data_IF_841419622637
#
_entry.id   IF_841419622637
#
_cell.length_a   1.000
_cell.length_b   1.000
_cell.length_c   1.000
_cell.angle_alpha   90.00
_cell.angle_beta   90.00
_cell.angle_gamma   90.00
#
_symmetry.space_group_name_H-M   'P 1'
#
loop_
_entity.id
_entity.type
_entity.pdbx_description
1 polymer ?
#
# COMPACT_ATOMS: atom_id res chain seq x y z
N UNK A 1 29.91 -19.28 26.61
CA UNK A 1 29.66 -18.87 25.26
C UNK A 1 28.70 -18.59 25.77
N UNK A 2 27.44 -17.56 25.22
CA UNK A 2 26.16 -16.75 25.40
C UNK A 2 25.64 -17.57 24.55
N UNK A 3 24.33 -18.08 24.39
CA UNK A 3 23.38 -18.38 23.17
C UNK A 3 23.49 -16.82 22.73
N UNK A 4 23.63 -17.10 21.61
CA UNK A 4 23.06 -15.81 20.33
C UNK A 4 21.33 -15.97 20.64
N UNK A 5 20.97 -15.28 21.42
CA UNK A 5 19.19 -14.86 21.57
C UNK A 5 19.08 -14.53 19.95
N UNK A 6 17.88 -15.52 19.88
CA UNK A 6 17.30 -15.46 18.45
C UNK A 6 16.58 -13.49 18.15
N UNK A 7 16.95 -13.14 16.84
CA UNK A 7 16.23 -11.69 16.96
C UNK A 7 14.96 -11.65 16.37
N UNK A 8 14.71 -10.92 17.37
CA UNK A 8 13.00 -10.33 17.78
C UNK A 8 12.59 -9.78 16.32
N UNK A 9 11.47 -9.74 16.09
CA UNK A 9 10.52 -8.61 15.03
C UNK A 9 11.01 -7.11 15.39
N UNK A 10 10.96 -6.40 16.75
CA UNK A 10 11.27 -5.60 17.44
C UNK A 10 12.55 -5.56 16.67
N UNK A 11 13.87 -6.06 17.03
CA UNK A 11 15.37 -5.44 16.99
C UNK A 11 15.10 -5.46 15.52
N UNK A 12 14.41 -6.04 14.94
CA UNK A 12 14.64 -6.24 13.51
C UNK A 12 14.12 -5.23 12.79
N UNK A 13 13.29 -4.96 13.41
CA UNK A 13 12.46 -3.73 13.07
C UNK A 13 13.15 -2.30 12.90
N UNK A 14 13.62 -2.18 13.85
CA UNK A 14 14.30 -0.76 14.59
C UNK A 14 15.45 -1.25 13.92
N UNK A 15 16.12 -1.82 13.18
CA UNK A 15 16.96 -1.76 12.83
C UNK A 15 16.56 -1.56 11.17
N UNK A 16 15.83 -2.09 10.66
CA UNK A 16 15.21 -1.41 9.50
C UNK A 16 14.82 -0.02 9.22
N UNK A 17 14.45 0.55 10.27
CA UNK A 17 13.94 1.56 10.10
C UNK A 17 15.37 2.86 10.45
N UNK A 18 16.41 2.26 10.95
CA UNK A 18 17.00 3.44 11.20
C UNK A 18 17.90 3.15 9.93
N UNK A 19 18.03 2.00 9.08
CA UNK A 19 18.85 1.61 8.28
C UNK A 19 17.94 2.82 7.18
N UNK A 20 16.80 2.49 7.09
CA UNK A 20 15.98 3.46 5.81
C UNK A 20 16.00 5.16 6.12
N UNK A 21 16.29 5.47 7.44
CA UNK A 21 16.26 6.90 7.60
C UNK A 21 17.94 7.30 7.06
N UNK A 22 18.90 6.68 7.28
CA UNK A 22 20.38 6.50 7.00
C UNK A 22 20.45 6.76 5.35
N UNK A 23 19.63 5.67 5.29
CA UNK A 23 19.95 6.00 3.16
C UNK A 23 19.12 6.90 2.54
N UNK A 24 17.65 7.73 3.35
CA UNK A 24 17.16 8.55 3.05
C UNK A 24 17.85 9.84 3.46
N UNK A 25 18.63 10.14 4.22
CA UNK A 25 19.71 11.16 4.41
C UNK A 25 21.08 11.12 3.75
N UNK A 26 21.58 9.74 3.14
CA UNK A 26 22.25 9.64 2.29
C UNK A 26 22.09 9.99 1.11
N UNK A 27 20.69 9.80 0.38
CA UNK A 27 20.26 10.28 -1.23
C UNK A 27 19.98 11.75 -1.13
N UNK A 28 19.61 12.57 0.26
CA UNK A 28 19.25 14.16 0.44
C UNK A 28 20.94 14.38 0.25
N UNK A 29 21.73 13.87 0.71
CA UNK A 29 23.16 14.42 0.59
C UNK A 29 23.28 15.11 2.33
N UNK A 30 22.71 14.55 2.83
CA UNK A 30 22.23 15.20 4.61
C UNK A 30 24.16 14.20 4.97
N UNK A 31 24.62 14.90 5.88
CA UNK A 31 25.50 14.21 6.96
C UNK A 31 24.96 13.32 7.73
N UNK A 32 25.19 12.25 8.12
CA UNK A 32 24.85 11.28 9.25
C UNK A 32 25.95 10.53 9.59
N UNK A 33 26.15 10.05 10.66
CA UNK A 33 27.21 9.52 11.79
C UNK A 33 26.49 8.07 11.83
N UNK A 34 26.78 6.84 10.88
CA UNK A 34 27.06 5.49 11.29
C UNK A 34 27.34 5.07 12.78
N UNK A 35 28.37 5.89 13.31
CA UNK A 35 28.41 5.08 14.82
C UNK A 35 27.62 5.64 15.65
N UNK A 36 27.26 6.61 15.69
CA UNK A 36 26.38 7.50 16.52
C UNK A 36 24.85 6.83 16.55
N UNK A 37 24.16 6.52 15.25
CA UNK A 37 23.21 5.54 14.96
C UNK A 37 23.08 4.15 15.84
N UNK A 38 24.53 3.19 15.54
CA UNK A 38 24.86 2.21 16.24
C UNK A 38 24.66 2.35 17.48
N UNK A 39 25.38 3.41 18.56
CA UNK A 39 25.36 3.93 19.62
C UNK A 39 23.82 3.80 20.25
N UNK A 40 23.32 4.61 19.52
CA UNK A 40 21.65 4.97 19.95
C UNK A 40 20.94 3.28 19.69
N UNK A 41 20.65 2.65 19.03
CA UNK A 41 20.42 1.55 18.92
C UNK A 41 20.63 0.67 19.81
N UNK A 42 21.71 0.73 20.49
CA UNK A 42 22.34 -0.31 21.23
C UNK A 42 21.91 0.10 22.64
N UNK A 43 21.88 1.78 23.06
CA UNK A 43 20.76 2.49 24.06
C UNK A 43 20.10 1.92 23.84
N UNK A 44 18.96 2.02 23.19
CA UNK A 44 17.37 1.13 23.88
C UNK A 44 17.36 -0.02 22.62
N UNK A 45 16.65 -0.60 22.05
CA UNK A 45 15.91 -1.82 21.29
C UNK A 45 17.21 -2.85 21.12
N UNK A 46 18.73 -2.16 21.03
CA UNK A 46 19.55 -3.31 20.86
C UNK A 46 20.18 -3.64 21.21
N UNK A 47 20.00 -3.57 23.02
CA UNK A 47 20.69 -3.01 24.00
C UNK A 47 21.61 -4.78 24.24
N UNK A 48 20.98 -6.09 24.48
CA UNK A 48 21.42 -7.00 24.32
C UNK A 48 22.32 -7.60 22.98
N UNK A 49 22.51 -6.54 21.61
CA UNK A 49 23.38 -6.54 21.27
C UNK A 49 24.84 -6.01 20.90
N UNK A 50 25.93 -7.07 20.11
CA UNK A 50 27.08 -6.51 19.76
C UNK A 50 27.25 -5.56 18.50
N UNK A 51 28.27 -4.93 18.58
CA UNK A 51 28.22 -4.06 17.65
C UNK A 51 28.42 -4.49 16.43
N UNK A 52 29.46 -6.03 16.72
CA UNK A 52 29.28 -7.03 15.21
C UNK A 52 28.10 -7.31 14.70
N UNK A 53 27.28 -7.64 15.86
CA UNK A 53 25.70 -8.11 15.42
C UNK A 53 24.62 -7.34 14.69
N UNK A 54 25.03 -5.91 14.69
CA UNK A 54 24.17 -4.98 14.50
C UNK A 54 24.75 -4.26 13.20
N UNK A 55 26.22 -4.35 12.82
CA UNK A 55 27.10 -4.15 11.47
C UNK A 55 26.71 -4.85 10.44
N UNK A 56 26.43 -6.33 11.22
CA UNK A 56 26.17 -7.47 9.95
C UNK A 56 24.68 -7.64 9.54
N UNK A 57 23.74 -6.80 10.41
CA UNK A 57 22.22 -6.86 10.51
C UNK A 57 22.36 -5.63 9.40
N UNK A 58 22.46 -4.78 9.42
CA UNK A 58 22.81 -3.69 8.31
C UNK A 58 23.50 -4.01 7.05
N UNK A 59 24.18 -5.25 6.45
CA UNK A 59 24.38 -5.88 5.72
C UNK A 59 23.97 -6.78 5.24
N UNK A 60 22.96 -7.86 5.73
CA UNK A 60 21.94 -8.16 5.28
C UNK A 60 20.64 -7.48 5.08
N UNK A 61 20.19 -6.23 5.42
CA UNK A 61 19.45 -5.22 4.93
C UNK A 61 19.96 -4.70 3.26
N UNK A 62 21.42 -4.08 3.18
CA UNK A 62 21.77 -3.87 2.15
C UNK A 62 21.53 -5.33 1.31
N UNK A 63 22.05 -6.07 1.28
CA UNK A 63 21.53 -7.63 0.31
C UNK A 63 20.28 -7.59 0.19
N UNK A 64 19.21 -7.71 0.77
CA UNK A 64 18.02 -7.86 0.48
C UNK A 64 17.33 -6.66 -0.03
N UNK A 65 17.90 -5.48 -0.01
CA UNK A 65 17.58 -4.58 -1.23
C UNK A 65 18.12 -4.23 -2.34
N UNK A 66 19.22 -5.23 -2.67
CA UNK A 66 19.64 -5.23 -3.51
C UNK A 66 19.31 -6.36 -4.50
N UNK A 67 18.47 -7.62 -3.66
CA UNK A 67 17.53 -8.41 -4.37
C UNK A 67 16.18 -7.81 -4.61
N UNK A 68 15.98 -6.93 -4.21
CA UNK A 68 14.44 -6.21 -4.44
C UNK A 68 14.78 -5.15 -5.68
N UNK A 69 16.11 -4.72 -5.84
CA UNK A 69 16.37 -4.03 -6.94
C UNK A 69 16.42 -2.21 -6.38
N UNK A 70 16.72 -2.39 -5.40
CA UNK A 70 16.38 -0.96 -4.24
C UNK A 70 17.75 -0.45 -4.40
N UNK A 71 18.01 1.14 -4.31
CA UNK A 71 19.04 1.40 -3.75
C UNK A 71 19.57 1.17 -2.09
N UNK A 72 20.77 1.18 -1.96
CA UNK A 72 20.87 0.81 -0.82
C UNK A 72 22.37 1.55 -0.48
N UNK A 73 22.61 1.89 1.61
CA UNK A 73 23.34 2.48 1.63
C UNK A 73 24.93 1.86 1.20
N UNK A 74 25.88 3.13 0.96
CA UNK A 74 27.08 2.49 -0.30
C UNK A 74 27.73 2.08 1.09
N UNK A 75 28.31 2.40 2.11
CA UNK A 75 28.95 1.99 3.08
C UNK A 75 28.51 1.05 3.67
N UNK A 76 27.19 -0.01 3.52
CA UNK A 76 27.26 -0.75 3.97
C UNK A 76 26.73 -2.05 2.85
N UNK A 77 28.44 -2.90 2.90
CA UNK A 77 28.60 -3.55 1.94
C UNK A 77 27.34 -4.85 2.43
N UNK A 78 26.53 -5.31 0.92
CA UNK A 78 26.07 -6.24 1.61
C UNK A 78 26.54 -7.76 1.95
N UNK A 79 25.79 -8.49 2.45
CA UNK A 79 26.16 -10.18 3.09
C UNK A 79 26.00 -10.71 2.01
N UNK A 80 27.10 -11.71 1.76
CA UNK A 80 27.19 -12.60 0.80
C UNK A 80 26.43 -13.67 0.98
N UNK A 81 25.76 -13.96 2.40
CA UNK A 81 24.67 -15.07 2.09
C UNK A 81 23.29 -14.46 3.31
N UNK A 82 22.78 -14.56 3.21
CA UNK A 82 20.86 -14.64 4.12
C UNK A 82 20.29 -15.92 4.43
N UNK A 83 20.49 -16.12 5.86
CA UNK A 83 19.71 -17.18 6.13
C UNK A 83 18.39 -16.99 5.35
N UNK A 84 17.24 -17.73 5.02
CA UNK A 84 15.95 -18.16 3.67
C UNK A 84 14.82 -17.27 5.29
N UNK A 85 15.14 -17.80 6.14
CA UNK A 85 14.26 -16.96 7.73
C UNK A 85 14.01 -15.81 7.55
N UNK A 86 15.33 -15.49 8.02
CA UNK A 86 15.86 -13.77 8.00
C UNK A 86 15.94 -12.90 6.57
N UNK A 87 15.90 -13.63 5.54
CA UNK A 87 15.54 -12.64 4.38
C UNK A 87 14.10 -12.80 4.13
N UNK A 88 13.34 -13.59 4.57
CA UNK A 88 11.73 -13.04 4.53
C UNK A 88 11.46 -12.16 5.29
N UNK A 89 11.68 -12.29 6.58
CA UNK A 89 11.47 -11.39 7.65
C UNK A 89 12.03 -10.25 7.36
N UNK A 90 13.28 -9.76 6.67
CA UNK A 90 13.30 -8.57 6.28
C UNK A 90 13.11 -7.95 5.34
N UNK A 91 12.67 -8.78 4.01
CA UNK A 91 12.06 -8.45 2.98
C UNK A 91 10.57 -7.84 3.28
N UNK A 92 9.79 -8.44 4.22
CA UNK A 92 8.38 -8.27 4.67
C UNK A 92 8.53 -6.91 5.52
N UNK A 93 9.43 -6.65 6.21
CA UNK A 93 9.43 -5.33 6.99
C UNK A 93 10.08 -3.98 5.53
N UNK A 94 11.06 -4.53 5.06
CA UNK A 94 11.76 -3.71 4.07
C UNK A 94 10.34 -3.15 3.37
N UNK A 95 9.55 -3.85 2.62
CA UNK A 95 8.36 -3.92 2.27
C UNK A 95 7.30 -2.93 2.55
N UNK A 96 6.56 -3.34 4.20
CA UNK A 96 6.11 -2.76 4.38
C UNK A 96 6.20 -1.57 5.08
N UNK A 97 8.11 -1.23 5.18
CA UNK A 97 8.28 0.55 5.55
C UNK A 97 8.78 0.75 4.22
N UNK A 98 9.08 0.20 3.04
CA UNK A 98 9.40 0.51 1.83
C UNK A 98 7.50 1.22 0.84
N UNK A 99 7.15 1.11 1.26
CA UNK A 99 5.88 2.67 1.25
C UNK A 99 6.69 3.64 1.10
N UNK A 100 7.40 3.60 1.42
CA UNK A 100 8.57 5.11 1.80
C UNK A 100 9.77 5.60 1.06
N UNK A 101 10.29 4.76 0.00
CA UNK A 101 11.14 4.78 -0.71
C UNK A 101 10.67 5.11 -1.98
N UNK A 102 10.08 6.21 -2.19
CA UNK A 102 9.86 7.19 -3.70
C UNK A 102 11.21 6.60 -4.24
N UNK A 103 10.75 6.31 -5.98
CA UNK A 103 11.48 6.60 -7.08
C UNK A 103 11.15 7.89 -7.34
N UNK A 104 12.03 9.10 -8.09
CA UNK A 104 12.27 10.32 -8.51
C UNK A 104 10.58 10.01 -9.35
N UNK A 105 9.45 10.08 -9.02
CA UNK A 105 7.97 10.98 -9.18
C UNK A 105 8.29 12.23 -8.69
N UNK A 106 7.52 12.51 -10.00
CA UNK A 106 7.25 14.33 -9.69
C UNK A 106 6.58 14.20 -8.55
N UNK A 107 6.99 15.33 -7.40
CA UNK A 107 5.89 15.45 -6.43
C UNK A 107 4.29 15.75 -6.59
N UNK A 108 3.44 14.75 -5.89
CA UNK A 108 2.29 14.88 -6.75
C UNK A 108 2.45 16.15 -5.80
N UNK A 109 1.50 17.43 -6.97
CA UNK A 109 0.67 18.45 -6.32
C UNK A 109 -0.61 18.60 -6.12
N UNK A 110 -0.99 19.50 -5.06
CA UNK A 110 -2.98 19.70 -5.15
C UNK A 110 -3.31 19.58 -6.67
N UNK A 111 -3.08 20.10 -7.75
CA UNK A 111 -3.18 19.86 -8.85
C UNK A 111 -3.30 18.96 -9.58
N UNK A 112 -2.32 18.11 -9.07
CA UNK A 112 -2.73 16.46 -9.69
C UNK A 112 -3.66 15.94 -9.21
N UNK A 113 -4.03 16.12 -7.66
CA UNK A 113 -5.47 15.64 -7.04
C UNK A 113 -6.77 16.36 -7.08
N UNK A 114 -6.91 17.34 -7.49
CA UNK A 114 -8.51 18.05 -7.18
C UNK A 114 -7.85 18.75 -8.56
N UNK A 115 -8.84 18.91 -9.31
CA UNK A 115 -8.47 19.74 -10.69
C UNK A 115 -9.01 21.04 -10.81
N UNK A 116 -9.68 21.73 -9.54
CA UNK A 116 -9.75 23.31 -9.41
C UNK A 116 -10.41 23.29 -8.30
N UNK A 117 -10.30 24.26 -7.51
CA UNK A 117 -11.04 24.97 -6.68
C UNK A 117 -12.44 24.16 -6.49
N UNK A 118 -13.51 23.88 -7.11
CA UNK A 118 -14.53 23.54 -7.11
C UNK A 118 -14.95 21.88 -6.58
N UNK A 119 -13.66 21.64 -7.17
CA UNK A 119 -13.24 20.11 -6.70
C UNK A 119 -13.12 19.95 -4.75
N UNK A 120 -13.05 21.05 -4.00
CA UNK A 120 -12.57 20.98 -2.59
C UNK A 120 -14.34 21.56 -1.79
N UNK A 121 -14.79 20.84 -1.51
CA UNK A 121 -16.04 21.23 -0.55
C UNK A 121 -15.70 22.01 0.66
N UNK A 122 -14.61 22.80 1.00
CA UNK A 122 -14.39 23.01 1.72
C UNK A 122 -13.06 22.94 3.01
N UNK A 123 -13.29 23.67 3.77
CA UNK A 123 -12.08 23.71 5.08
C UNK A 123 -12.37 22.98 6.22
N UNK A 124 -12.33 22.19 7.11
CA UNK A 124 -12.14 21.85 8.22
C UNK A 124 -10.60 21.87 9.34
N UNK A 125 -11.59 22.48 10.55
CA UNK A 125 -10.58 22.08 11.53
C UNK A 125 -10.55 21.10 12.20
N UNK A 126 -8.94 20.26 12.54
CA UNK A 126 -8.71 19.32 13.21
C UNK A 126 -7.53 19.77 13.91
N UNK A 127 -7.21 19.11 15.29
CA UNK A 127 -6.28 18.88 16.13
C UNK A 127 -4.60 18.84 16.04
N UNK A 128 -4.48 17.94 14.32
CA UNK A 128 -3.34 17.79 14.02
C UNK A 128 -3.11 17.00 12.87
N UNK A 129 -2.35 16.48 12.03
CA UNK A 129 -2.34 15.36 10.79
C UNK A 129 -3.07 14.23 11.30
N UNK A 130 -4.01 14.11 10.04
CA UNK A 130 -5.16 13.05 9.84
C UNK A 130 -4.19 11.77 10.39
N UNK A 131 -4.88 10.69 11.48
CA UNK A 131 -4.23 9.61 11.41
C UNK A 131 -5.52 8.18 10.94
N UNK A 132 -6.04 8.37 10.60
CA UNK A 132 -6.68 7.90 10.33
C UNK A 132 -7.77 7.96 9.01
N UNK A 133 -8.56 6.85 8.37
CA UNK A 133 -9.43 7.10 6.88
C UNK A 133 -10.93 7.80 7.05
N UNK A 134 -11.22 7.88 8.46
CA UNK A 134 -11.80 9.02 9.15
C UNK A 134 -11.92 10.27 9.33
N UNK A 135 -13.05 11.09 9.39
CA UNK A 135 -13.17 12.65 9.05
C UNK A 135 -13.92 12.79 10.53
N UNK A 136 -14.27 13.15 11.31
CA UNK A 136 -14.54 13.67 12.65
C UNK A 136 -15.82 14.70 12.73
N UNK A 137 -16.89 14.59 13.02
CA UNK A 137 -17.94 15.80 13.14
C UNK A 137 -18.41 15.95 14.46
N UNK A 138 -19.16 16.84 15.19
CA UNK A 138 -19.59 16.80 16.51
C UNK A 138 -21.48 16.31 15.66
N UNK A 139 -21.97 15.72 16.94
CA UNK A 139 -23.22 15.68 16.82
C UNK A 139 -24.22 16.90 17.15
N UNK A 140 -25.53 16.92 16.46
CA UNK A 140 -26.59 17.90 16.64
C UNK A 140 -27.48 16.73 17.07
N UNK A 141 -28.24 17.18 18.09
CA UNK A 141 -29.23 16.75 19.17
C UNK A 141 -29.36 15.47 19.78
N UNK A 142 -29.94 14.23 19.54
CA UNK A 142 -30.11 12.95 20.27
C UNK A 142 -29.53 11.71 19.01
N UNK A 143 -28.79 11.15 20.01
CA UNK A 143 -28.67 9.83 18.71
C UNK A 143 -29.71 9.22 17.52
N UNK A 144 -31.14 9.11 18.06
CA UNK A 144 -32.14 8.85 17.46
C UNK A 144 -33.28 9.30 16.70
N UNK A 145 -32.22 11.52 16.54
CA UNK A 145 -32.48 12.08 15.47
C UNK A 145 -32.28 11.92 14.44
N UNK A 146 -32.84 12.59 13.28
CA UNK A 146 -32.15 13.05 11.69
C UNK A 146 -30.79 13.72 12.17
N UNK A 147 -31.16 15.02 13.19
CA UNK A 147 -29.97 15.87 13.24
C UNK A 147 -29.12 15.77 13.90
N UNK A 148 -28.67 14.18 14.03
CA UNK A 148 -27.79 13.90 14.84
C UNK A 148 -26.64 13.53 13.70
N UNK A 149 -26.76 13.20 12.25
CA UNK A 149 -25.76 12.89 11.35
C UNK A 149 -25.87 13.93 10.52
N UNK A 150 -26.60 14.83 10.05
CA UNK A 150 -26.96 16.26 9.27
C UNK A 150 -25.67 16.69 9.13
N UNK A 151 -25.03 16.48 9.55
CA UNK A 151 -23.57 17.21 9.25
C UNK A 151 -23.03 16.38 8.64
N UNK A 152 -22.25 15.25 8.52
CA UNK A 152 -21.50 14.23 7.83
C UNK A 152 -22.42 13.82 6.44
N UNK A 153 -23.96 14.13 7.02
CA UNK A 153 -25.00 13.10 6.00
C UNK A 153 -24.66 14.72 4.49
N UNK A 154 -24.14 15.96 5.25
CA UNK A 154 -24.04 16.80 4.20
C UNK A 154 -22.74 16.99 3.55
N UNK A 155 -21.89 16.60 4.29
CA UNK A 155 -20.22 16.14 3.34
C UNK A 155 -20.26 15.06 2.29
N UNK A 156 -21.41 13.65 2.67
CA UNK A 156 -21.36 12.86 1.59
C UNK A 156 -21.65 13.19 0.82
N UNK A 157 -23.08 14.01 0.84
CA UNK A 157 -23.84 14.54 -0.25
C UNK A 157 -22.93 15.69 -1.14
N UNK A 158 -21.80 16.55 -0.86
CA UNK A 158 -21.08 17.41 -1.58
C UNK A 158 -20.06 16.45 -2.27
N UNK A 159 -20.10 15.61 -1.07
CA UNK A 159 -18.47 14.44 -2.16
C UNK A 159 -18.78 14.40 -3.55
N UNK A 160 -19.86 13.83 -4.02
CA UNK A 160 -20.15 13.93 -5.29
C UNK A 160 -19.63 14.76 -6.30
N UNK A 161 -19.83 15.77 -5.89
CA UNK A 161 -19.59 16.78 -6.93
C UNK A 161 -18.01 17.60 -6.69
N UNK A 162 -17.73 18.11 -5.41
CA UNK A 162 -16.40 18.41 -4.50
C UNK A 162 -15.72 17.36 -3.19
N UNK A 163 -15.45 16.63 -4.43
CA UNK A 163 -14.70 15.39 -3.11
C UNK A 163 -13.84 15.80 -2.26
N UNK A 164 -13.03 16.79 -2.36
CA UNK A 164 -12.19 16.80 -1.98
C UNK A 164 -12.38 18.09 -0.48
N UNK A 165 -11.76 18.06 0.65
CA UNK A 165 -11.47 18.98 1.87
C UNK A 165 -10.11 18.73 2.32
N UNK A 166 -10.13 20.22 2.56
CA UNK A 166 -8.57 20.70 3.15
C UNK A 166 -8.96 20.56 4.81
N UNK A 167 -7.67 19.90 5.44
CA UNK A 167 -7.94 20.57 7.22
C UNK A 167 -6.88 21.15 7.59
N UNK A 168 -7.01 21.49 8.34
CA UNK A 168 -6.21 23.10 9.09
C UNK A 168 -6.19 22.68 10.23
N UNK A 169 -4.73 22.98 11.01
CA UNK A 169 -4.68 23.39 12.29
C UNK A 169 -5.50 24.36 13.06
N UNK A 170 -6.43 23.80 13.71
CA UNK A 170 -7.47 24.53 14.82
C UNK A 170 -7.91 24.11 15.43
N UNK A 171 -8.86 24.89 16.77
CA UNK A 171 -9.31 24.73 17.79
C UNK A 171 -9.00 25.43 18.99
N UNK A 172 -9.44 25.29 20.29
CA UNK A 172 -8.87 25.30 21.14
C UNK A 172 -7.86 23.81 21.65
N UNK A 173 -7.87 22.79 20.84
CA UNK A 173 -7.05 21.79 21.55
C UNK A 173 -6.55 21.28 20.43
N UNK A 174 -6.28 22.03 19.44
CA UNK A 174 -4.85 21.59 18.48
C UNK A 174 -3.68 21.41 19.27
N UNK A 175 -2.65 20.67 18.46
CA UNK A 175 -1.15 20.19 19.25
C UNK A 175 -0.60 21.50 18.72
N UNK A 176 0.40 21.23 19.80
CA UNK A 176 1.44 22.26 19.27
C UNK A 176 2.17 21.98 18.03
N UNK A 177 2.46 23.02 17.67
CA UNK A 177 3.29 23.05 16.44
C UNK A 177 2.03 23.41 14.66
N UNK A 178 0.94 22.89 15.01
CA UNK A 178 -0.10 22.45 13.65
C UNK A 178 -0.74 23.89 14.57
N UNK A 179 -0.82 24.49 14.77
CA UNK A 179 -1.81 25.63 15.19
C UNK A 179 -1.59 26.23 13.77
N UNK A 180 -2.92 27.17 12.94
CA UNK A 180 -3.28 28.07 11.79
C UNK A 180 -2.46 27.02 10.20
N UNK A 181 -1.68 25.70 10.46
CA UNK A 181 -1.12 25.05 9.54
C UNK A 181 -1.90 24.11 8.56
N UNK A 182 -1.71 24.55 7.38
CA UNK A 182 -2.83 23.26 6.43
C UNK A 182 -1.88 22.49 6.46
N UNK A 183 -2.70 20.55 6.91
CA UNK A 183 -2.05 19.86 6.78
C UNK A 183 -2.51 19.02 6.20
N UNK A 184 -3.87 18.32 5.27
CA UNK A 184 -3.89 17.17 4.74
C UNK A 184 -4.99 18.25 3.06
N UNK A 185 -4.90 16.87 2.92
CA UNK A 185 -6.17 17.21 1.78
C UNK A 185 -6.40 15.46 1.67
N UNK A 186 -7.68 15.24 1.48
CA UNK A 186 -8.89 14.14 1.77
C UNK A 186 -9.70 13.66 1.21
N UNK A 187 -10.01 12.96 0.17
CA UNK A 187 -11.05 12.08 -0.73
C UNK A 187 -12.29 12.08 0.18
N UNK A 188 -12.91 12.54 0.09
CA UNK A 188 -14.46 12.14 1.22
C UNK A 188 -15.43 10.90 0.84
N UNK A 189 -15.22 9.95 1.02
CA UNK A 189 -16.24 8.87 0.57
C UNK A 189 -17.65 8.91 1.06
N UNK A 190 -18.89 8.58 0.60
CA UNK A 190 -20.43 8.97 0.73
C UNK A 190 -21.03 7.93 1.94
N UNK A 191 -20.12 7.12 2.46
CA UNK A 191 -20.27 6.37 3.62
C UNK A 191 -19.90 6.85 5.26
N UNK A 192 -21.34 6.87 5.82
CA UNK A 192 -20.83 8.44 7.17
C UNK A 192 -21.99 7.34 8.32
N UNK A 193 -21.45 8.04 9.54
CA UNK A 193 -22.38 7.28 10.56
C UNK A 193 -21.19 7.08 11.72
N UNK A 194 -21.75 6.28 12.90
CA UNK A 194 -21.00 6.59 13.89
C UNK A 194 -19.63 5.82 13.80
N UNK A 195 -18.62 7.01 14.39
CA UNK A 195 -17.37 6.90 14.48
C UNK A 195 -16.56 5.22 14.73
N UNK A 196 -17.39 4.96 16.34
CA UNK A 196 -16.90 3.48 16.40
C UNK A 196 -17.09 2.46 15.52
N UNK A 197 -17.97 2.60 14.05
CA UNK A 197 -18.39 1.61 13.21
C UNK A 197 -17.50 1.73 12.07
N UNK A 198 -17.31 2.78 12.02
CA UNK A 198 -16.05 3.32 10.87
C UNK A 198 -14.68 2.79 11.18
N UNK A 199 -14.49 2.99 12.46
CA UNK A 199 -12.94 2.53 12.98
C UNK A 199 -12.69 1.55 13.52
N UNK A 200 -12.03 0.62 13.14
CA UNK A 200 -11.83 -0.80 14.05
C UNK A 200 -11.11 -0.69 14.81
N UNK A 201 -9.59 0.06 14.88
CA UNK A 201 -9.01 0.07 15.90
C UNK A 201 -9.05 0.63 17.29
N UNK A 202 -8.80 0.11 18.16
CA UNK A 202 -9.29 0.22 19.70
C UNK A 202 -8.63 1.40 20.16
N UNK A 203 -7.57 1.58 19.84
CA UNK A 203 -6.70 2.45 20.45
C UNK A 203 -7.50 3.86 19.79
N UNK A 204 -7.52 4.12 18.60
CA UNK A 204 -8.04 4.83 17.32
C UNK A 204 -9.50 5.34 18.06
N UNK A 205 -10.73 4.52 18.46
CA UNK A 205 -11.60 4.13 18.43
C UNK A 205 -11.91 5.02 20.28
N UNK A 206 -11.27 4.64 20.97
CA UNK A 206 -10.66 5.48 22.62
C UNK A 206 -10.69 6.92 21.87
N UNK A 207 -9.79 7.20 21.25
CA UNK A 207 -9.45 8.70 21.05
C UNK A 207 -10.07 9.63 20.48
N UNK A 208 -10.92 8.99 19.59
CA UNK A 208 -12.35 9.22 18.85
C UNK A 208 -13.69 9.07 19.60
N UNK A 209 -13.54 9.02 20.83
CA UNK A 209 -14.44 8.42 21.23
C UNK A 209 -15.46 10.10 21.32
N UNK A 210 -14.81 11.22 21.64
CA UNK A 210 -15.48 12.59 22.06
C UNK A 210 -16.05 13.07 20.65
N UNK A 211 -15.96 12.10 19.53
CA UNK A 211 -16.65 13.00 18.13
C UNK A 211 -17.29 11.40 17.63
N UNK A 212 -18.96 11.33 17.88
CA UNK A 212 -19.40 9.94 17.71
C UNK A 212 -19.64 9.84 16.32
N UNK A 213 -19.81 11.46 15.32
CA UNK A 213 -19.98 10.91 14.06
C UNK A 213 -18.79 11.01 13.23
N UNK A 214 -18.78 10.07 12.29
CA UNK A 214 -17.62 10.64 11.05
C UNK A 214 -17.83 10.02 9.51
N UNK A 215 -17.30 10.40 9.06
CA UNK A 215 -17.71 9.82 7.54
C UNK A 215 -15.88 9.55 7.17
N UNK A 216 -16.17 8.33 6.11
CA UNK A 216 -15.04 7.98 5.70
C UNK A 216 -14.22 8.75 4.58
N UNK A 217 -12.91 8.14 4.48
CA UNK A 217 -11.79 9.12 3.70
C UNK A 217 -11.37 7.74 2.68
N UNK A 218 -11.49 8.10 1.05
CA UNK A 218 -10.83 6.97 0.54
C UNK A 218 -9.46 7.28 0.65
N UNK A 219 -8.60 8.33 0.01
CA UNK A 219 -7.20 8.59 0.02
C UNK A 219 -6.55 10.09 0.84
N UNK A 220 -5.87 9.88 1.72
CA UNK A 220 -5.27 11.22 2.33
C UNK A 220 -3.92 11.56 1.96
N UNK A 221 -3.97 12.80 1.90
CA UNK A 221 -2.64 13.31 1.19
C UNK A 221 -2.24 14.66 2.02
N UNK A 222 -0.74 14.63 2.30
CA UNK A 222 -0.05 14.82 3.45
C UNK A 222 0.28 16.53 2.80
N UNK A 223 -0.13 17.91 2.83
CA UNK A 223 1.05 18.73 2.64
C UNK A 223 2.47 19.05 3.07
N UNK A 224 3.42 19.46 1.88
CA UNK A 224 4.73 18.73 2.79
C UNK A 224 5.27 19.66 3.34
N UNK A 225 5.49 20.32 4.43
CA UNK A 225 6.51 21.20 5.16
C UNK A 225 5.02 21.81 6.13
N UNK A 226 3.24 21.27 6.10
CA UNK A 226 2.46 21.53 6.64
C UNK A 226 2.53 23.33 6.35
N UNK A 227 2.15 23.84 5.57
CA UNK A 227 2.26 25.76 5.18
C UNK A 227 1.48 26.28 6.72
N UNK A 228 1.86 27.27 7.07
CA UNK A 228 1.02 28.15 7.76
C UNK A 228 0.05 29.29 7.17
N UNK A 229 -1.17 29.21 7.62
CA UNK A 229 -2.31 30.15 6.48
C UNK A 229 -1.58 31.55 6.46
N UNK A 230 -1.82 32.40 7.52
CA UNK A 230 -1.36 33.80 8.34
C UNK A 230 0.02 33.98 7.22
N UNK A 231 1.03 33.31 8.37
CA UNK A 231 2.95 33.25 7.43
C UNK A 231 3.02 32.82 6.25
N UNK A 232 2.44 31.82 5.92
CA UNK A 232 3.17 31.40 4.55
C UNK A 232 2.65 31.46 3.62
N UNK A 233 0.86 31.54 3.47
CA UNK A 233 -0.01 31.72 2.63
C UNK A 233 -0.49 32.87 2.23
N UNK A 234 -0.28 34.04 3.28
CA UNK A 234 -0.61 35.53 3.60
C UNK A 234 -1.82 35.82 3.72
N UNK A 235 -2.71 34.78 4.09
CA UNK A 235 -3.98 35.53 4.90
C UNK A 235 -4.28 35.90 5.78
N UNK A 236 -5.11 37.02 5.94
CA UNK A 236 -5.05 38.71 6.96
C UNK A 236 -5.45 37.71 8.61
N UNK A 237 -5.98 36.35 8.24
CA UNK A 237 -6.38 35.66 9.78
C UNK A 237 -6.72 34.24 9.34
N UNK A 238 -6.78 33.86 10.59
CA UNK A 238 -7.68 32.62 10.78
C UNK A 238 -9.63 32.40 10.23
N UNK A 239 -9.68 33.41 10.16
CA UNK A 239 -11.49 33.35 10.31
C UNK A 239 -12.09 32.30 8.90
N UNK A 240 -11.31 32.12 7.52
CA UNK A 240 -11.55 31.01 7.45
C UNK A 240 -12.16 29.52 7.92
N UNK A 241 -11.53 29.31 8.91
CA UNK A 241 -11.73 28.50 10.17
C UNK A 241 -12.95 28.60 10.49
N UNK A 242 -13.68 29.91 10.63
CA UNK A 242 -15.16 30.21 11.16
C UNK A 242 -16.25 29.28 11.05
N UNK A 243 -16.62 28.19 12.72
CA UNK A 243 -17.49 27.20 12.31
C UNK A 243 -17.15 26.24 11.67
N UNK A 244 -15.78 25.65 11.64
CA UNK A 244 -15.34 24.64 10.88
C UNK A 244 -15.29 23.66 12.12
N UNK A 245 -14.84 23.64 13.51
CA UNK A 245 -14.44 22.99 14.39
C UNK A 245 -15.85 21.40 14.05
N UNK A 246 -17.24 22.13 13.80
CA UNK A 246 -17.97 20.83 14.02
C UNK A 246 -18.38 20.36 12.74
N UNK A 247 -17.82 20.58 11.50
CA UNK A 247 -18.29 20.62 10.40
C UNK A 247 -17.43 21.39 8.95
N UNK A 248 -17.63 20.97 7.63
CA UNK A 248 -16.69 21.24 6.81
C UNK A 248 -17.56 22.89 6.08
N UNK A 249 -16.84 23.50 6.23
CA UNK A 249 -17.43 25.18 6.17
C UNK A 249 -16.40 25.59 4.05
N UNK A 250 -17.44 26.25 4.12
CA UNK A 250 -16.78 26.71 2.26
C UNK A 250 -16.70 28.45 1.94
N UNK A 251 -16.26 28.70 2.69
CA UNK A 251 -15.96 30.75 2.52
C UNK A 251 -15.49 30.80 0.99
N UNK A 252 -16.52 31.07 0.29
CA UNK A 252 -16.47 31.09 -1.20
C UNK A 252 -15.15 31.82 -1.67
N UNK A 253 -14.76 33.43 -1.08
CA UNK A 253 -14.24 34.36 -1.53
C UNK A 253 -12.16 33.80 -0.72
N UNK A 254 -12.79 33.14 0.13
CA UNK A 254 -11.15 32.25 0.97
C UNK A 254 -10.90 31.14 0.14
N UNK A 255 -12.05 30.36 -0.36
CA UNK A 255 -11.64 29.09 -0.51
C UNK A 255 -11.08 29.25 -2.59
N UNK A 256 -10.71 30.25 -2.90
CA UNK A 256 -10.58 30.51 -4.43
C UNK A 256 -8.72 30.89 -3.95
N UNK A 257 -8.13 32.00 -2.85
CA UNK A 257 -7.34 32.28 -2.50
C UNK A 257 -6.78 31.23 -1.96
N UNK A 258 -7.15 30.28 -1.22
CA UNK A 258 -6.67 28.82 -0.55
C UNK A 258 -6.29 27.70 -2.03
N UNK A 259 -6.75 28.09 -2.71
CA UNK A 259 -6.53 27.37 -3.92
C UNK A 259 -5.60 27.89 -4.60
N UNK A 260 -5.43 29.09 -4.80
CA UNK A 260 -4.03 29.65 -5.78
C UNK A 260 -2.92 29.61 -5.13
N UNK A 261 -2.99 29.31 -3.86
CA UNK A 261 -2.22 29.76 -3.06
C UNK A 261 -1.56 28.08 -2.28
N UNK A 262 -2.22 26.69 -2.73
CA UNK A 262 -2.30 25.69 -2.86
C UNK A 262 -1.82 24.55 -3.60
N UNK A 263 -2.22 25.03 -5.34
CA UNK A 263 -2.54 24.26 -5.95
C UNK A 263 -1.83 23.68 -6.70
N UNK A 264 0.09 24.04 -6.99
CA UNK A 264 1.15 23.77 -6.73
C UNK A 264 2.22 23.01 -6.04
N UNK A 265 1.58 22.93 -4.58
CA UNK A 265 1.81 22.90 -3.44
C UNK A 265 2.16 20.98 -3.04
N UNK A 266 3.33 20.99 -3.01
CA UNK A 266 3.75 19.29 -2.98
C UNK A 266 3.08 18.24 -1.70
N UNK A 267 2.50 17.28 -2.27
CA UNK A 267 1.94 16.62 -1.67
C UNK A 267 2.46 15.34 -1.21
N UNK A 268 2.33 15.04 -0.04
CA UNK A 268 2.65 13.31 0.15
C UNK A 268 1.76 12.25 0.29
N UNK A 269 1.34 11.03 -0.02
CA UNK A 269 0.53 10.38 -0.03
C UNK A 269 0.62 9.47 1.51
N UNK A 270 -0.63 9.53 2.18
CA UNK A 270 -0.65 9.17 3.93
C UNK A 270 -1.31 7.69 3.37
N UNK A 271 -0.83 6.69 3.92
CA UNK A 271 -1.13 4.92 3.86
C UNK A 271 -1.84 4.89 5.10
N UNK A 272 -3.76 5.38 4.73
CA UNK A 272 -4.46 5.14 5.73
C UNK A 272 -5.21 4.24 5.05
N UNK A 273 -5.31 2.37 5.50
CA UNK A 273 -6.23 1.37 4.94
C UNK A 273 -7.27 1.81 5.38
N UNK A 274 -8.12 1.61 4.10
CA UNK A 274 -9.74 1.27 4.68
C UNK A 274 -10.09 0.01 5.37
N UNK A 275 -11.10 -0.25 6.17
CA UNK A 275 -11.29 -1.56 6.53
C UNK A 275 -11.25 -2.48 5.94
N UNK A 276 -11.43 -3.93 5.86
CA UNK A 276 -11.45 -4.89 5.31
C UNK A 276 -12.81 -4.79 5.04
N UNK A 277 -13.40 -5.16 3.38
CA UNK A 277 -14.63 -5.24 2.98
C UNK A 277 -15.80 -3.60 3.30
N UNK A 278 -14.61 -2.58 3.43
CA UNK A 278 -14.99 -1.30 2.78
C UNK A 278 -15.21 -1.14 1.56
N UNK A 279 -17.18 -0.72 1.38
CA UNK A 279 -17.48 -0.38 0.02
C UNK A 279 -18.33 0.91 -0.16
N UNK A 280 -17.52 1.69 -0.64
CA UNK A 280 -18.57 2.84 -0.92
C UNK A 280 -19.44 2.94 -2.01
N UNK A 281 -21.11 2.71 -2.14
CA UNK A 281 -22.07 2.87 -3.02
C UNK A 281 -21.96 3.51 -4.10
N UNK A 282 -21.53 4.95 -3.91
CA UNK A 282 -21.44 6.06 -5.11
C UNK A 282 -22.72 6.81 -4.29
N UNK A 283 -23.48 6.42 -3.43
CA UNK A 283 -24.74 7.36 -2.33
C UNK A 283 -24.24 7.81 -1.15
N UNK A 284 -25.02 8.87 -0.67
CA UNK A 284 -24.80 9.20 0.84
C UNK A 284 -25.32 7.81 1.82
N UNK A 285 -24.67 7.00 2.19
CA UNK A 285 -25.08 6.02 3.38
C UNK A 285 -24.87 6.01 4.50
N UNK A 286 -26.17 5.99 5.62
CA UNK A 286 -25.80 6.36 7.06
C UNK A 286 -25.38 4.65 7.39
N UNK A 287 -24.20 4.79 8.03
CA UNK A 287 -23.87 3.30 8.46
C UNK A 287 -23.88 3.73 10.45
N UNK A 288 -24.30 2.67 11.21
CA UNK A 288 -24.59 2.51 12.42
C UNK A 288 -24.66 1.00 13.19
N UNK A 289 -24.18 -0.16 12.42
CA UNK A 289 -24.28 -1.43 13.14
C UNK A 289 -23.14 -1.87 12.19
N UNK A 290 -22.84 -2.14 10.71
CA UNK A 290 -22.71 -2.89 9.54
C UNK A 290 -22.05 -1.80 8.49
N UNK A 291 -20.98 -1.90 8.12
CA UNK A 291 -20.31 -1.80 6.54
C UNK A 291 -21.55 -2.19 5.40
N UNK A 292 -21.51 -0.99 4.31
CA UNK A 292 -21.96 -1.34 3.65
C UNK A 292 -21.11 -2.73 2.68
N UNK A 293 -22.25 -3.65 2.26
CA UNK A 293 -21.75 -4.72 1.37
C UNK A 293 -21.82 -4.87 -0.03
N UNK A 294 -20.62 -5.09 -1.01
CA UNK A 294 -20.46 -5.32 -2.19
C UNK A 294 -22.09 -6.53 -2.37
N UNK A 295 -22.75 -5.97 -3.53
CA UNK A 295 -24.17 -6.76 -3.78
C UNK A 295 -23.82 -8.00 -4.57
N UNK A 296 -22.91 -8.50 -4.94
CA UNK A 296 -22.38 -9.27 -5.61
C UNK A 296 -21.38 -10.44 -4.60
N UNK A 297 -20.91 -10.45 -3.52
CA UNK A 297 -19.67 -11.52 -3.18
C UNK A 297 -19.86 -11.32 -2.04
N UNK A 298 -21.24 -12.49 -1.42
CA UNK A 298 -21.20 -13.80 -0.51
C UNK A 298 -20.28 -15.12 -0.23
N UNK A 299 -19.31 -14.35 -1.03
CA UNK A 299 -17.71 -14.99 -0.95
C UNK A 299 -16.77 -14.19 0.04
N UNK A 300 -16.25 -15.00 0.89
CA UNK A 300 -14.95 -14.19 2.05
C UNK A 300 -14.14 -14.87 0.99
N UNK A 301 -13.21 -13.29 0.43
CA UNK A 301 -12.24 -13.62 -0.35
C UNK A 301 -11.13 -13.15 0.59
N UNK A 302 -9.95 -13.90 0.70
CA UNK A 302 -8.69 -13.69 1.30
C UNK A 302 -8.74 -14.64 2.13
N UNK A 303 -9.42 -15.28 2.68
CA UNK A 303 -9.32 -17.14 3.27
C UNK A 303 -7.70 -17.78 2.66
N UNK A 304 -7.00 -17.95 3.81
CA UNK A 304 -5.35 -18.51 3.29
C UNK A 304 -5.73 -20.41 2.70
N UNK A 305 -6.34 -19.75 1.44
CA UNK A 305 -6.45 -21.31 0.77
C UNK A 305 -4.85 -22.08 0.72
N UNK A 306 -4.48 -22.66 1.43
CA UNK A 306 -3.30 -23.29 1.35
C UNK A 306 -3.31 -24.52 0.37
N UNK A 307 -3.25 -23.85 -1.19
CA UNK A 307 -2.37 -24.71 -1.89
C UNK A 307 -1.62 -25.58 -1.10
N UNK A 308 -2.04 -26.95 -1.41
CA UNK A 308 -1.09 -27.82 -0.84
C UNK A 308 -0.22 -28.18 -2.22
N UNK A 309 0.84 -26.85 -2.89
CA UNK A 309 1.37 -27.57 -3.71
C UNK A 309 3.12 -27.56 -3.01
N UNK A 310 2.61 -28.46 -1.79
CA UNK A 310 3.34 -28.82 -0.90
C UNK A 310 4.40 -30.97 -1.41
N UNK A 311 3.38 -31.57 -2.03
CA UNK A 311 3.97 -32.65 -2.62
C UNK A 311 3.90 -33.48 -3.76
N UNK A 312 4.79 -32.31 -4.34
CA UNK A 312 5.72 -32.70 -5.61
C UNK A 312 6.27 -31.69 -6.07
N UNK A 313 7.90 -32.08 -5.53
CA UNK A 313 9.21 -31.66 -5.70
C UNK A 313 9.01 -31.61 -7.44
N UNK A 314 9.16 -30.10 -7.53
CA UNK A 314 8.89 -30.00 -9.11
C UNK A 314 10.68 -29.51 -9.38
N UNK A 315 11.83 -30.53 -9.47
CA UNK A 315 13.12 -29.90 -10.08
C UNK A 315 13.17 -28.92 -11.42
N UNK A 316 13.47 -27.82 -10.81
CA UNK A 316 13.14 -27.08 -11.92
C UNK A 316 14.72 -27.01 -12.79
N UNK A 317 15.47 -27.69 -12.64
CA UNK A 317 16.76 -28.18 -13.61
C UNK A 317 16.06 -28.47 -15.05
N UNK A 318 15.26 -29.60 -14.79
CA UNK A 318 14.76 -29.93 -16.05
C UNK A 318 13.82 -28.95 -16.84
N UNK A 319 12.99 -28.10 -16.17
CA UNK A 319 12.21 -26.91 -16.58
C UNK A 319 12.95 -25.90 -17.12
N UNK A 320 14.39 -25.66 -16.67
CA UNK A 320 15.54 -25.44 -17.24
C UNK A 320 15.98 -25.52 -18.81
N UNK A 321 16.04 -26.52 -18.60
CA UNK A 321 16.79 -27.84 -19.66
C UNK A 321 15.74 -27.80 -20.30
N UNK A 322 14.31 -28.01 -20.66
CA UNK A 322 13.54 -27.69 -21.36
C UNK A 322 13.16 -26.67 -22.84
N UNK A 323 13.30 -25.38 -21.74
CA UNK A 323 13.58 -24.28 -22.91
C UNK A 323 14.78 -23.64 -23.10
N UNK A 324 15.93 -24.22 -22.77
CA UNK A 324 16.80 -24.00 -23.35
C UNK A 324 17.04 -25.13 -24.45
N UNK A 325 16.69 -25.94 -24.85
CA UNK A 325 16.51 -27.33 -25.67
C UNK A 325 15.28 -26.84 -26.83
N UNK A 326 14.00 -25.99 -26.25
CA UNK A 326 13.29 -25.35 -26.95
C UNK A 326 13.56 -23.89 -27.95
N UNK A 327 14.94 -23.14 -27.37
CA UNK A 327 15.87 -21.85 -27.47
C UNK A 327 16.71 -22.69 -28.96
N UNK A 328 17.27 -23.87 -28.75
CA UNK A 328 17.84 -24.62 -29.62
C UNK A 328 17.52 -25.03 -30.52
N UNK A 329 16.23 -25.22 -30.47
CA UNK A 329 15.30 -25.80 -32.11
C UNK A 329 14.96 -24.58 -32.62
N UNK A 330 14.30 -23.77 -31.73
CA UNK A 330 13.94 -22.84 -32.88
C UNK A 330 14.43 -21.30 -32.66
N UNK A 331 16.02 -21.37 -32.05
CA UNK A 331 16.51 -19.72 -32.40
C UNK A 331 16.18 -18.97 -31.26
N UNK A 332 15.14 -19.02 -30.93
CA UNK A 332 14.28 -17.97 -29.50
C UNK A 332 12.86 -18.64 -28.87
N UNK A 333 12.62 -18.20 -27.71
CA UNK A 333 11.89 -19.09 -27.46
C UNK A 333 10.73 -19.19 -27.80
N UNK A 334 10.29 -19.97 -28.44
CA UNK A 334 9.00 -19.99 -28.94
C UNK A 334 7.63 -21.35 -28.24
N UNK A 335 6.54 -20.96 -28.66
CA UNK A 335 5.08 -21.31 -27.69
C UNK A 335 5.36 -22.42 -29.18
N UNK A 336 5.37 -23.44 -28.35
CA UNK A 336 5.19 -24.89 -28.77
C UNK A 336 3.39 -25.41 -29.26
N UNK A 337 2.47 -24.40 -28.73
CA UNK A 337 1.09 -24.28 -29.20
C UNK A 337 0.98 -24.11 -30.86
N UNK A 338 1.30 -22.31 -30.02
CA UNK A 338 1.11 -20.91 -30.58
C UNK A 338 1.88 -20.38 -32.12
N UNK A 339 3.05 -20.73 -31.89
CA UNK A 339 4.12 -20.38 -31.86
C UNK A 339 4.60 -18.64 -31.84
N UNK A 340 4.47 -18.40 -30.74
CA UNK A 340 4.68 -17.14 -29.83
C UNK A 340 5.91 -17.05 -29.67
N UNK A 341 6.57 -16.28 -30.53
CA UNK A 341 7.96 -16.18 -30.03
C UNK A 341 8.65 -15.25 -29.35
N UNK A 342 9.59 -15.25 -27.77
CA UNK A 342 9.81 -14.02 -27.49
C UNK A 342 11.59 -14.53 -27.12
N UNK A 343 12.51 -13.21 -26.39
CA UNK A 343 13.59 -13.42 -26.20
C UNK A 343 13.34 -13.98 -24.54
N UNK A 344 12.70 -13.12 -24.17
CA UNK A 344 12.24 -13.65 -22.51
C UNK A 344 11.91 -14.32 -22.01
N UNK A 345 12.84 -15.81 -21.70
CA UNK A 345 12.62 -16.84 -21.16
C UNK A 345 11.47 -16.79 -20.02
N UNK A 346 11.18 -15.87 -19.37
CA UNK A 346 10.35 -15.27 -17.97
C UNK A 346 8.86 -15.74 -18.71
N UNK A 347 8.90 -14.96 -19.96
CA UNK A 347 7.46 -15.09 -20.95
C UNK A 347 7.00 -16.65 -21.33
N UNK A 348 7.68 -17.60 -20.54
CA UNK A 348 7.51 -19.12 -21.11
C UNK A 348 7.61 -19.61 -19.57
N UNK A 349 6.55 -20.94 -19.93
CA UNK A 349 6.21 -21.87 -18.79
C UNK A 349 6.63 -23.44 -19.22
N UNK A 350 7.38 -23.96 -18.72
CA UNK A 350 7.47 -25.42 -18.89
C UNK A 350 6.38 -26.37 -18.28
N UNK A 351 5.68 -26.93 -19.34
CA UNK A 351 4.26 -27.68 -18.82
C UNK A 351 4.42 -28.95 -18.72
N UNK A 352 3.50 -29.86 -18.15
CA UNK A 352 3.78 -30.94 -18.25
C UNK A 352 3.04 -31.62 -19.01
N UNK A 353 3.03 -32.48 -19.90
CA UNK A 353 1.83 -33.15 -20.39
C UNK A 353 0.91 -33.88 -19.58
N UNK A 354 1.73 -35.10 -19.29
CA UNK A 354 1.12 -35.84 -18.09
C UNK A 354 1.18 -35.16 -16.52
N UNK A 355 -0.13 -34.98 -15.98
CA UNK A 355 0.05 -33.99 -14.59
C UNK A 355 1.08 -34.92 -13.80
N UNK A 356 1.84 -34.45 -13.26
CA UNK A 356 2.62 -35.13 -11.74
C UNK A 356 1.30 -35.19 -10.97
N UNK A 357 0.78 -35.27 -10.78
CA UNK A 357 -0.77 -35.89 -9.82
C UNK A 357 -0.85 -37.62 -9.75
N UNK A 358 -0.54 -37.97 -11.08
CA UNK A 358 -0.63 -39.38 -12.16
C UNK A 358 0.73 -40.61 -11.36
N UNK A 359 1.68 -39.42 -10.82
CA UNK A 359 2.14 -40.44 -9.54
C UNK A 359 3.93 -40.15 -9.91
N UNK A 360 4.68 -40.58 -9.03
CA UNK A 360 6.12 -40.59 -9.26
C UNK A 360 7.13 -40.91 -10.56
N UNK A 361 7.26 -40.36 -10.92
CA UNK A 361 8.36 -40.53 -12.58
C UNK A 361 9.56 -40.05 -13.00
N UNK A 362 10.52 -40.56 -13.43
CA UNK A 362 11.47 -39.87 -14.21
C UNK A 362 11.16 -38.66 -15.09
N UNK A 363 10.65 -37.07 -15.08
CA UNK A 363 10.49 -36.25 -16.24
C UNK A 363 12.19 -35.80 -16.76
N UNK A 364 12.17 -36.45 -18.36
CA UNK A 364 12.99 -35.56 -19.43
C UNK A 364 12.63 -34.43 -19.51
N UNK A 365 13.59 -33.39 -19.84
CA UNK A 365 13.51 -32.20 -20.41
C UNK A 365 12.50 -32.28 -22.20
N UNK A 366 12.51 -33.15 -22.38
CA UNK A 366 11.90 -33.35 -23.80
C UNK A 366 10.36 -33.52 -23.63
N UNK A 367 10.42 -34.15 -22.40
CA UNK A 367 8.38 -34.70 -21.96
C UNK A 367 7.67 -32.97 -21.62
N UNK A 368 8.39 -32.19 -21.42
CA UNK A 368 7.90 -31.19 -21.15
C UNK A 368 7.67 -29.96 -22.79
N UNK A 369 6.45 -29.19 -22.38
CA UNK A 369 6.06 -28.20 -23.62
C UNK A 369 6.65 -27.07 -23.22
N UNK A 370 7.17 -26.14 -23.98
CA UNK A 370 7.25 -24.78 -23.69
C UNK A 370 6.18 -24.08 -24.01
N UNK A 371 5.25 -23.34 -23.28
CA UNK A 371 4.28 -22.73 -23.65
C UNK A 371 4.16 -20.91 -23.03
N UNK A 372 3.35 -20.55 -23.73
CA UNK A 372 3.31 -19.23 -23.25
C UNK A 372 2.28 -18.96 -22.24
N UNK A 373 2.16 -17.74 -21.90
CA UNK A 373 0.92 -17.81 -20.42
C UNK A 373 -0.55 -17.83 -20.75
N UNK A 374 -0.62 -17.26 -21.96
CA UNK A 374 -2.33 -17.77 -22.57
C UNK A 374 -2.03 -19.59 -22.69
N UNK A 375 -1.02 -20.15 -23.51
CA UNK A 375 -1.41 -21.14 -23.91
C UNK A 375 -1.39 -22.23 -22.75
N UNK A 376 -0.56 -21.50 -21.26
CA UNK A 376 -0.29 -22.38 -20.21
C UNK A 376 -1.17 -22.52 -19.15
N UNK A 377 -1.97 -20.88 -19.33
CA UNK A 377 -3.25 -20.90 -18.35
C UNK A 377 -5.00 -21.78 -19.52
N UNK A 378 -4.53 -21.69 -20.76
CA UNK A 378 -5.37 -22.94 -21.40
C UNK A 378 -5.71 -24.39 -20.97
N UNK A 379 -4.06 -24.69 -21.39
CA UNK A 379 -4.07 -26.12 -20.93
C UNK A 379 -4.74 -26.67 -19.51
N UNK A 380 -4.76 -25.97 -18.24
CA UNK A 380 -5.27 -25.64 -16.90
C UNK A 380 -6.45 -25.75 -17.23
N UNK A 381 -7.71 -24.93 -18.40
CA UNK A 381 -8.73 -24.60 -18.27
C UNK A 381 -9.20 -25.75 -18.35
N UNK A 382 -9.43 -27.22 -18.17
CA UNK A 382 -10.71 -28.24 -18.18
C UNK A 382 -11.38 -28.12 -17.25
N UNK A 383 -12.53 -27.75 -17.82
CA UNK A 383 -14.14 -27.70 -16.50
C UNK A 383 -14.28 -29.10 -16.40
N UNK A 384 -13.55 -30.33 -16.46
CA UNK A 384 -14.12 -31.40 -15.54
C UNK A 384 -13.46 -32.10 -15.15
N UNK A 385 -12.33 -31.63 -15.35
CA UNK A 385 -10.49 -32.12 -14.33
C UNK A 385 -10.29 -30.69 -14.80
N UNK A 386 -9.27 -30.35 -13.39
CA UNK A 386 -8.40 -28.90 -13.35
C UNK A 386 -7.01 -29.79 -13.27
N UNK A 387 -7.01 -31.29 -13.14
CA UNK A 387 -5.61 -32.30 -13.15
C UNK A 387 -5.59 -32.96 -14.16
N UNK A 388 -6.38 -32.70 -15.50
CA UNK A 388 -6.13 -33.33 -16.68
C UNK A 388 -6.41 -32.32 -18.03
N UNK A 389 -5.01 -31.65 -18.13
CA UNK A 389 -4.67 -30.79 -18.92
C UNK A 389 -5.13 -30.78 -20.51
N UNK A 390 -5.20 -29.95 -21.38
CA UNK A 390 -5.22 -30.46 -22.99
C UNK A 390 -4.26 -30.44 -23.54
N UNK A 391 -4.22 -31.67 -24.26
CA UNK A 391 -3.39 -32.06 -25.30
C UNK A 391 -2.30 -30.69 -26.30
N UNK A 392 -1.88 -30.84 -26.71
CA UNK A 392 -0.57 -30.20 -27.52
C UNK A 392 -1.33 -29.74 -29.18
N UNK A 393 -1.94 -31.03 -29.38
CA UNK A 393 -3.08 -31.03 -30.54
C UNK A 393 -4.27 -30.03 -30.30
N UNK A 394 -5.03 -29.70 -29.05
CA UNK A 394 -6.04 -29.50 -28.61
C UNK A 394 -5.71 -27.96 -28.45
N UNK A 395 -4.98 -27.55 -28.02
CA UNK A 395 -4.84 -26.38 -27.80
C UNK A 395 -3.90 -25.84 -29.06
N UNK A 396 -3.22 -26.42 -30.09
CA UNK A 396 -2.54 -26.22 -31.58
C UNK A 396 -4.47 -25.95 -32.14
N UNK A 397 -5.04 -26.43 -31.95
CA UNK A 397 -6.30 -26.54 -32.56
C UNK A 397 -7.37 -24.86 -32.30
N UNK A 398 -7.22 -24.76 -30.85
CA UNK A 398 -7.69 -23.66 -30.04
C UNK A 398 -7.05 -22.30 -30.45
N UNK A 399 -5.66 -22.67 -31.03
CA UNK A 399 -5.14 -21.29 -31.39
C UNK A 399 -5.14 -21.07 -32.51
N UNK A 400 -5.32 -22.08 -33.49
CA UNK A 400 -5.51 -21.79 -34.79
C UNK A 400 -7.20 -21.54 -34.97
N UNK A 401 -8.26 -22.16 -34.53
CA UNK A 401 -9.36 -21.37 -33.98
C UNK A 401 -9.37 -20.37 -33.59
N UNK A 402 -8.61 -19.07 -34.06
CA UNK A 402 -8.71 -17.86 -33.31
C UNK A 402 -8.97 -17.62 -31.46
N UNK A 403 -8.34 -18.89 -30.88
CA UNK A 403 -8.70 -19.00 -29.67
C UNK A 403 -9.88 -18.61 -29.02
N UNK A 404 -11.06 -18.99 -29.94
CA UNK A 404 -12.37 -18.99 -29.30
C UNK A 404 -12.78 -20.18 -28.60
#
# INVERSE_FOLDING_TARGET
MVAETEWTDAELQATVTAYLDMLRLEREGASYSKAEIRRQLRAGPLASRSDGSVEYRMQNISRVMEMLGRPRIAGYKPASNIGSANETRLRRMIEAAGGMLESSRSRTQLSDVALSADAIMGVKAVFGPLGSHVLCFGARGSINERSYFQIAAGAARRAEASPFVVTIGGGRDVRDGFEGRVLNVAKVAQVYGLTRTLVTDPEEVARLTQWPVAIALHDVWRFVGAPHLVGDLGFPDRTILAGSQDGIVHPDAAMERLWEALREWPLESVALPLPGNFYDPSKPTLVTAKLPKIPAANADEGERVLRLQLAIERKGKVAKEAKRLNRERYGVFTCEACSFAHSDAGMFDAHHQTPLAVGKRTTLPEHLLVLCPTCHRRAHRNSSDPLDPYTLEELRAWAAGGRT
#
